data_IF_441644211654
#
_entry.id   IF_441644211654
#
_cell.length_a   1.000
_cell.length_b   1.000
_cell.length_c   1.000
_cell.angle_alpha   90.00
_cell.angle_beta   90.00
_cell.angle_gamma   90.00
#
_symmetry.space_group_name_H-M   'P 1'
#
loop_
_entity.id
_entity.type
_entity.pdbx_description
1 polymer ?
#
# COMPACT_ATOMS: atom_id res chain seq x y z
N UNK A 1 -44.72 4.73 70.13
CA UNK A 1 -45.00 4.53 68.03
C UNK A 1 -43.84 5.02 67.87
N UNK A 2 -43.21 4.31 66.61
CA UNK A 2 -42.38 4.39 65.36
C UNK A 2 -41.03 5.61 65.31
N UNK A 3 -40.33 5.14 64.32
CA UNK A 3 -39.27 4.61 63.35
C UNK A 3 -38.03 5.20 63.44
N UNK A 4 -36.62 4.43 63.52
CA UNK A 4 -35.71 4.51 62.76
C UNK A 4 -35.09 5.50 61.70
N UNK A 5 -34.31 5.71 61.68
CA UNK A 5 -33.87 6.23 60.11
C UNK A 5 -32.73 5.44 59.56
N UNK A 6 -32.45 4.52 58.84
CA UNK A 6 -31.57 3.92 58.06
C UNK A 6 -31.08 4.73 57.18
N UNK A 7 -29.49 4.36 56.94
CA UNK A 7 -29.16 4.96 55.89
C UNK A 7 -29.14 4.77 54.38
N UNK A 8 -28.65 5.79 53.63
CA UNK A 8 -28.07 5.57 51.91
C UNK A 8 -26.32 5.66 51.63
N UNK A 9 -25.53 5.01 51.49
CA UNK A 9 -24.45 5.65 51.32
C UNK A 9 -24.77 4.63 49.35
N UNK A 10 -24.87 5.56 48.36
CA UNK A 10 -24.45 5.49 47.10
C UNK A 10 -22.90 4.91 46.70
N UNK A 11 -23.46 3.62 45.82
CA UNK A 11 -22.20 3.49 45.47
C UNK A 11 -21.68 3.10 43.70
N UNK A 12 -21.02 4.25 43.55
CA UNK A 12 -20.73 4.32 41.80
C UNK A 12 -20.60 3.59 41.09
N UNK A 13 -20.89 2.57 39.88
CA UNK A 13 -21.06 1.87 39.00
C UNK A 13 -19.51 2.68 38.43
N UNK A 14 -18.35 2.15 38.11
CA UNK A 14 -17.33 2.37 36.92
C UNK A 14 -17.49 1.56 36.02
N UNK A 15 -18.25 2.24 34.66
CA UNK A 15 -18.25 1.12 33.53
C UNK A 15 -16.80 1.28 32.69
N UNK A 16 -16.24 0.13 32.92
CA UNK A 16 -15.33 -0.37 31.55
C UNK A 16 -15.61 -0.57 29.94
N UNK A 17 -15.28 0.42 29.22
CA UNK A 17 -15.92 0.45 28.34
C UNK A 17 -14.89 -0.38 27.38
N UNK A 18 -15.17 -1.25 26.63
CA UNK A 18 -14.05 -2.17 25.63
C UNK A 18 -13.74 -1.49 24.56
N UNK A 19 -12.13 -1.91 24.67
CA UNK A 19 -11.41 -1.12 23.81
C UNK A 19 -11.95 -2.00 22.21
N UNK A 20 -12.14 -1.54 21.36
CA UNK A 20 -12.29 -2.45 20.31
C UNK A 20 -11.02 -2.24 19.32
N UNK A 21 -10.43 -3.80 18.76
CA UNK A 21 -9.42 -4.13 17.93
C UNK A 21 -9.69 -2.75 17.32
N UNK A 22 -8.39 -2.02 16.78
CA UNK A 22 -8.01 -1.49 15.82
C UNK A 22 -8.09 -2.74 14.59
N UNK A 23 -8.84 -2.20 13.61
CA UNK A 23 -8.87 -2.88 12.17
C UNK A 23 -7.20 -2.97 11.53
N UNK A 24 -6.61 -3.94 11.54
CA UNK A 24 -5.28 -3.36 10.61
C UNK A 24 -5.55 -3.10 9.15
N UNK A 25 -4.98 -2.44 8.74
CA UNK A 25 -4.42 -1.37 7.35
C UNK A 25 -4.45 -3.10 6.22
N UNK A 26 -4.95 -2.55 4.87
CA UNK A 26 -4.85 -3.34 4.08
C UNK A 26 -3.32 -3.98 3.61
N UNK A 27 -2.36 -2.79 4.26
CA UNK A 27 -0.76 -2.91 4.18
C UNK A 27 -0.02 -2.93 5.39
N UNK A 28 0.80 -4.03 5.86
CA UNK A 28 1.53 -3.47 7.18
C UNK A 28 2.80 -3.68 6.54
N UNK A 29 3.61 -2.33 7.17
CA UNK A 29 5.08 -2.50 7.22
C UNK A 29 5.64 -3.54 8.32
N UNK A 30 6.96 -3.90 7.08
CA UNK A 30 7.83 -5.07 7.89
C UNK A 30 9.14 -4.24 8.16
N UNK A 31 9.63 -5.07 9.20
CA UNK A 31 11.05 -5.07 9.39
C UNK A 31 11.95 -6.10 8.30
N UNK A 32 11.48 -6.95 8.43
CA UNK A 32 12.28 -8.49 7.74
C UNK A 32 11.55 -8.01 6.21
N UNK A 33 12.30 -8.60 5.29
CA UNK A 33 11.56 -9.09 4.03
C UNK A 33 11.16 -10.48 4.44
N UNK A 34 9.57 -10.68 3.85
CA UNK A 34 8.71 -12.06 3.57
C UNK A 34 9.76 -12.89 2.60
N UNK A 35 9.71 -14.08 3.30
CA UNK A 35 10.41 -15.23 2.57
C UNK A 35 9.83 -15.00 1.15
N UNK A 36 10.59 -15.09 0.24
CA UNK A 36 10.10 -14.87 -1.62
C UNK A 36 9.46 -13.90 -2.13
N UNK A 37 9.53 -12.81 -1.37
CA UNK A 37 8.67 -11.52 -1.57
C UNK A 37 9.73 -11.29 -2.81
N UNK A 38 9.13 -10.41 -3.74
CA UNK A 38 9.67 -9.09 -4.40
C UNK A 38 10.01 -8.11 -4.25
N UNK A 39 11.45 -7.44 -4.36
CA UNK A 39 11.52 -6.42 -3.79
C UNK A 39 11.20 -5.07 -4.75
N UNK A 40 10.66 -4.51 -4.82
CA UNK A 40 10.22 -2.81 -5.68
C UNK A 40 10.88 -1.78 -5.42
N UNK A 41 12.00 -1.27 -5.85
CA UNK A 41 12.83 0.10 -5.17
C UNK A 41 11.94 1.14 -5.77
N UNK A 42 10.86 1.73 -5.39
CA UNK A 42 10.87 2.97 -5.62
C UNK A 42 11.24 4.53 -5.99
N UNK A 43 12.53 4.50 -5.61
CA UNK A 43 13.25 5.31 -5.73
C UNK A 43 13.48 5.48 -7.70
N UNK A 44 14.25 7.44 -7.52
CA UNK A 44 14.91 7.06 -8.97
C UNK A 44 15.88 6.29 -9.54
N UNK A 45 15.56 6.00 -10.44
CA UNK A 45 16.46 4.91 -11.18
C UNK A 45 17.78 4.93 -10.97
N UNK A 46 18.62 5.87 -11.57
CA UNK A 46 19.88 6.03 -10.78
C UNK A 46 20.35 5.49 -9.44
N UNK A 47 19.54 6.02 -8.81
CA UNK A 47 19.64 5.69 -7.07
C UNK A 47 19.37 4.30 -6.98
N UNK A 48 18.74 3.60 -7.51
CA UNK A 48 18.15 2.10 -7.21
C UNK A 48 19.40 1.38 -7.81
N UNK A 49 19.76 1.36 -9.00
CA UNK A 49 20.87 1.15 -9.77
C UNK A 49 22.08 1.46 -9.36
N UNK A 50 22.14 2.36 -8.44
CA UNK A 50 23.52 2.10 -7.46
C UNK A 50 23.60 1.19 -6.68
N UNK A 51 22.51 1.63 -5.53
CA UNK A 51 22.51 0.67 -4.02
C UNK A 51 21.14 0.35 -4.12
N UNK A 52 20.34 -0.74 -4.09
CA UNK A 52 19.42 -1.07 -3.32
C UNK A 52 19.54 -2.44 -2.90
N UNK A 53 18.34 -2.73 -2.11
CA UNK A 53 18.23 -4.27 -1.68
C UNK A 53 18.34 -5.09 -2.66
N UNK A 54 19.13 -6.60 -2.37
CA UNK A 54 19.61 -7.79 -3.01
C UNK A 54 18.00 -7.80 -3.72
N UNK A 55 18.66 -8.26 -4.87
CA UNK A 55 17.26 -8.78 -6.08
C UNK A 55 16.10 -7.68 -6.03
N UNK A 56 16.34 -6.37 -5.83
CA UNK A 56 15.31 -5.28 -5.85
C UNK A 56 15.40 -4.84 -7.44
N UNK A 57 14.06 -4.96 -8.52
CA UNK A 57 13.65 -4.08 -9.30
C UNK A 57 13.43 -2.59 -9.43
N UNK A 58 13.72 -1.66 -10.04
CA UNK A 58 13.95 -0.50 -10.22
C UNK A 58 12.86 -0.45 -10.94
N UNK A 59 11.75 0.31 -9.98
CA UNK A 59 10.02 0.98 -10.76
C UNK A 59 10.17 2.42 -9.94
N UNK A 60 10.72 3.46 -10.16
CA UNK A 60 10.83 4.77 -9.76
C UNK A 60 8.90 5.15 -9.70
N UNK A 61 9.07 5.65 -9.08
CA UNK A 61 7.59 6.04 -8.34
C UNK A 61 6.71 7.20 -9.39
N UNK A 62 7.22 8.03 -9.81
CA UNK A 62 7.32 9.00 -10.84
C UNK A 62 6.97 8.26 -12.14
N UNK A 63 6.71 6.81 -12.44
CA UNK A 63 6.26 6.06 -13.27
C UNK A 63 4.88 5.83 -13.37
N UNK A 64 4.63 5.74 -12.15
CA UNK A 64 3.20 5.26 -11.18
C UNK A 64 2.37 6.72 -11.18
N UNK A 65 2.63 7.65 -11.25
CA UNK A 65 1.74 8.95 -11.01
C UNK A 65 2.45 10.05 -12.18
N UNK A 66 1.83 10.57 -12.67
CA UNK A 66 1.54 11.89 -13.89
C UNK A 66 1.90 12.86 -12.90
N UNK A 67 3.30 13.39 -13.62
CA UNK A 67 3.55 14.25 -12.79
C UNK A 67 3.43 15.81 -12.65
N UNK A 68 2.44 15.99 -13.77
CA UNK A 68 1.33 17.09 -13.34
C UNK A 68 0.28 17.50 -12.44
N UNK A 69 -0.35 16.23 -12.16
CA UNK A 69 -1.42 16.05 -11.40
C UNK A 69 -1.15 15.28 -10.47
N UNK A 70 -0.10 14.14 -10.42
CA UNK A 70 0.35 13.04 -9.43
C UNK A 70 -0.89 12.04 -9.01
N UNK A 71 -1.15 12.18 -10.46
CA UNK A 71 -2.80 10.96 -10.67
C UNK A 71 -1.86 9.43 -11.32
N UNK A 72 -2.31 8.31 -10.29
CA UNK A 72 -1.78 7.36 -11.14
C UNK A 72 -2.33 7.19 -12.18
N UNK A 73 -1.02 6.67 -12.93
CA UNK A 73 -1.47 6.20 -14.50
C UNK A 73 -2.55 5.29 -14.14
N UNK A 74 -3.22 5.17 -15.75
CA UNK A 74 -4.25 3.98 -16.56
C UNK A 74 -3.44 2.62 -15.75
N UNK A 75 -4.74 1.67 -15.52
CA UNK A 75 -4.56 0.79 -15.17
C UNK A 75 -4.29 -0.29 -16.32
N UNK A 76 -4.61 0.08 -17.19
CA UNK A 76 -3.43 -0.43 -18.62
C UNK A 76 -2.21 -0.51 -18.85
N UNK A 77 -1.94 0.85 -18.17
CA UNK A 77 -0.03 1.05 -18.34
C UNK A 77 0.37 0.58 -16.83
N UNK A 78 -0.52 0.60 -15.63
CA UNK A 78 0.26 -0.13 -14.27
C UNK A 78 0.58 -1.34 -14.47
N UNK A 79 -0.57 -2.21 -15.50
CA UNK A 79 -0.49 -3.78 -15.44
C UNK A 79 0.92 -3.67 -16.78
N UNK A 80 0.84 -3.10 -17.63
CA UNK A 80 1.94 -2.81 -18.45
C UNK A 80 3.28 -3.00 -17.76
N UNK A 81 3.43 -2.09 -17.03
CA UNK A 81 4.45 -1.60 -16.29
C UNK A 81 4.85 -2.38 -14.92
N UNK A 82 4.28 -3.20 -14.21
CA UNK A 82 4.07 -4.51 -13.18
C UNK A 82 4.77 -5.58 -13.98
N UNK A 83 4.23 -5.48 -15.74
CA UNK A 83 5.00 -7.08 -16.08
C UNK A 83 6.35 -6.50 -16.46
N UNK A 84 6.93 -5.54 -16.63
CA UNK A 84 8.32 -4.55 -16.89
C UNK A 84 9.26 -5.85 -16.10
N UNK A 85 8.58 -5.31 -14.64
CA UNK A 85 9.58 -5.97 -13.77
C UNK A 85 9.20 -7.50 -13.07
N UNK A 86 8.62 -7.78 -14.09
CA UNK A 86 8.33 -9.75 -14.01
C UNK A 86 7.51 -10.19 -12.88
N UNK A 87 6.28 -8.99 -12.49
CA UNK A 87 5.17 -9.23 -11.79
C UNK A 87 4.01 -9.55 -11.94
N UNK A 88 3.48 -10.64 -12.55
CA UNK A 88 2.29 -11.19 -12.90
C UNK A 88 0.73 -11.35 -11.88
N UNK A 89 1.03 -11.08 -9.98
CA UNK A 89 0.27 -10.66 -9.35
C UNK A 89 -0.10 -11.66 -8.42
N UNK A 90 0.64 -12.84 -8.37
CA UNK A 90 0.42 -13.68 -7.71
C UNK A 90 1.97 -13.68 -6.77
N UNK A 91 2.52 -12.85 -6.45
CA UNK A 91 3.80 -12.61 -5.68
C UNK A 91 3.20 -11.90 -3.97
N UNK A 92 4.06 -11.77 -3.19
CA UNK A 92 4.08 -10.83 -2.23
C UNK A 92 4.83 -9.80 -2.53
N UNK A 93 4.96 -8.40 -2.80
CA UNK A 93 5.74 -7.55 -3.21
C UNK A 93 6.07 -6.74 -2.14
N UNK A 94 7.10 -6.06 -1.79
CA UNK A 94 7.84 -5.70 -0.54
C UNK A 94 8.27 -4.32 -1.58
N UNK A 95 7.49 -2.92 -0.95
CA UNK A 95 7.79 -1.41 -1.27
C UNK A 95 8.83 -0.96 -0.59
N UNK A 96 9.94 -0.45 -1.54
CA UNK A 96 10.80 -0.18 -0.44
C UNK A 96 11.58 1.47 -1.23
N UNK A 97 12.25 2.05 -0.02
CA UNK A 97 11.74 2.22 1.11
C UNK A 97 10.35 2.38 1.77
N UNK A 98 10.38 2.04 2.60
CA UNK A 98 8.66 2.42 3.33
C UNK A 98 9.04 4.33 3.88
N UNK A 99 9.98 4.91 3.98
CA UNK A 99 10.45 6.13 4.30
C UNK A 99 9.70 6.71 2.93
N UNK A 100 9.82 6.59 1.87
CA UNK A 100 9.71 7.53 0.75
C UNK A 100 7.79 8.04 1.14
N UNK A 101 8.42 9.23 0.94
CA UNK A 101 6.28 9.65 1.20
C UNK A 101 5.62 8.96 0.43
N UNK A 102 5.85 8.65 -1.24
CA UNK A 102 4.55 8.07 -2.16
C UNK A 102 4.69 6.54 -1.80
N UNK A 103 5.52 5.77 -0.70
CA UNK A 103 5.79 4.02 -0.63
C UNK A 103 4.02 3.67 -0.72
N UNK A 104 3.37 4.24 1.12
CA UNK A 104 2.03 4.09 1.19
C UNK A 104 0.94 4.22 -0.11
N UNK A 105 1.32 5.35 -1.06
CA UNK A 105 0.40 5.13 -2.28
C UNK A 105 0.61 4.28 -2.99
N UNK A 106 1.77 3.81 -3.72
CA UNK A 106 2.36 3.24 -4.41
C UNK A 106 1.81 1.44 -4.28
N UNK A 107 2.00 1.49 -2.65
CA UNK A 107 1.48 -0.02 -2.50
C UNK A 107 0.35 -0.13 -2.45
N UNK A 108 -0.65 0.52 -2.26
CA UNK A 108 -2.31 0.79 -2.03
C UNK A 108 -2.55 0.69 -4.01
N UNK A 109 -2.09 1.55 -4.59
CA UNK A 109 -2.16 1.23 -6.28
C UNK A 109 -1.94 -0.47 -6.65
N UNK A 110 -0.82 -0.82 -6.33
CA UNK A 110 -0.32 -2.26 -6.77
C UNK A 110 -1.58 -3.02 -6.15
N UNK A 111 -1.70 -3.01 -4.68
CA UNK A 111 -2.80 -3.82 -4.29
C UNK A 111 -3.99 -3.53 -4.83
N UNK A 112 -4.29 -2.40 -5.29
CA UNK A 112 -5.79 -2.25 -5.85
C UNK A 112 -6.01 -3.17 -7.39
N UNK A 113 -4.67 -3.03 -8.11
CA UNK A 113 -4.40 -3.14 -9.55
C UNK A 113 -4.32 -5.03 -9.41
N UNK A 114 -4.61 -5.57 -8.26
CA UNK A 114 -4.91 -7.25 -8.09
C UNK A 114 -3.53 -7.86 -7.52
N UNK A 115 -2.47 -7.24 -7.14
CA UNK A 115 -1.05 -8.17 -6.30
C UNK A 115 -1.91 -8.76 -5.39
N UNK A 116 -1.52 -9.82 -5.20
CA UNK A 116 -2.31 -10.75 -4.24
C UNK A 116 -1.68 -10.23 -2.39
N UNK A 117 -0.57 -9.70 -2.38
CA UNK A 117 -0.09 -9.38 -0.86
C UNK A 117 0.99 -8.44 -1.50
N UNK A 118 0.76 -7.03 -1.01
CA UNK A 118 1.91 -5.90 -0.51
C UNK A 118 2.14 -5.10 0.44
N UNK A 119 3.34 -5.04 1.22
CA UNK A 119 3.82 -4.95 2.10
C UNK A 119 4.92 -3.46 2.33
N UNK A 120 4.92 -2.75 2.89
CA UNK A 120 6.17 -1.71 3.15
C UNK A 120 7.70 -2.22 3.97
N UNK A 121 8.45 -2.06 3.37
CA UNK A 121 9.71 -2.36 3.70
C UNK A 121 10.78 -1.63 4.47
N UNK A 122 10.61 -1.18 5.68
CA UNK A 122 10.93 -0.39 6.96
C UNK A 122 12.48 -0.46 7.26
N UNK A 123 12.64 -2.03 7.16
CA UNK A 123 14.34 -2.55 7.26
C UNK A 123 15.44 -1.78 6.70
N UNK A 124 16.94 -1.47 6.80
CA UNK A 124 17.52 -1.31 6.45
C UNK A 124 18.06 -2.70 5.82
N UNK A 125 18.31 -2.75 4.32
CA UNK A 125 18.79 -4.02 4.05
C UNK A 125 19.71 -4.19 4.55
N UNK A 126 20.20 -5.55 4.90
CA UNK A 126 21.60 -6.33 5.18
C UNK A 126 22.64 -6.03 4.62
N UNK A 127 22.17 -6.38 3.02
CA UNK A 127 23.05 -6.06 1.88
C UNK A 127 22.41 -5.10 1.01
N UNK A 128 23.28 -4.93 0.27
CA UNK A 128 23.22 -3.72 -0.89
C UNK A 128 23.93 -4.05 -1.97
N UNK A 129 23.10 -4.21 -3.56
CA UNK A 129 23.94 -3.94 -4.79
C UNK A 129 23.15 -3.40 -5.69
N UNK A 130 23.15 -2.97 -6.99
CA UNK A 130 22.85 -2.14 -7.77
C UNK A 130 21.21 -3.47 -7.82
N UNK A 131 20.33 -2.48 -7.72
CA UNK A 131 18.93 -2.87 -8.33
C UNK A 131 19.03 -3.07 -9.42
N UNK A 132 18.21 -4.16 -10.52
CA UNK A 132 18.11 -3.85 -11.73
C UNK A 132 16.74 -3.87 -12.37
N UNK A 133 17.34 -2.49 -13.41
CA UNK A 133 16.30 -1.73 -14.40
C UNK A 133 15.39 -2.48 -14.58
N UNK A 134 14.05 -2.21 -14.96
CA UNK A 134 12.66 -2.53 -15.99
C UNK A 134 13.27 -3.12 -17.16
N UNK A 135 12.78 -3.96 -17.72
CA UNK A 135 12.83 -4.35 -19.30
C UNK A 135 11.91 -3.70 -19.78
N UNK A 136 12.46 -2.98 -21.41
CA UNK A 136 11.90 -2.13 -22.44
C UNK A 136 10.24 -3.06 -22.71
N UNK A 137 10.36 -4.13 -22.52
CA UNK A 137 8.97 -5.09 -22.69
C UNK A 137 8.34 -6.15 -21.72
N UNK A 138 7.14 -6.45 -21.28
CA UNK A 138 6.85 -7.16 -20.16
C UNK A 138 7.77 -8.55 -20.43
N UNK A 139 7.97 -8.80 -18.93
CA UNK A 139 8.74 -10.12 -18.85
C UNK A 139 8.00 -11.39 -18.72
N UNK A 140 7.02 -10.62 -18.02
CA UNK A 140 5.47 -11.13 -17.40
C UNK A 140 4.19 -11.02 -17.59
N UNK A 141 3.05 -11.32 -17.92
CA UNK A 141 1.82 -10.74 -18.41
C UNK A 141 1.09 -10.19 -16.99
N UNK A 142 1.14 -9.64 -16.16
CA UNK A 142 0.03 -9.23 -15.74
C UNK A 142 -1.29 -9.44 -15.42
N UNK A 143 -2.22 -10.56 -14.61
CA UNK A 143 -3.47 -10.92 -14.94
C UNK A 143 -3.78 -11.24 -13.64
N UNK A 144 -3.74 -10.75 -12.47
CA UNK A 144 -4.55 -10.52 -11.35
C UNK A 144 -5.77 -9.38 -11.14
N UNK A 145 -6.72 -10.08 -10.83
CA UNK A 145 -8.16 -9.42 -11.04
C UNK A 145 -8.17 -8.11 -10.28
N UNK A 146 -8.21 -6.96 -10.70
CA UNK A 146 -8.51 -5.48 -9.60
C UNK A 146 -9.41 -5.74 -8.70
N UNK A 147 -9.43 -5.34 -7.82
CA UNK A 147 -9.77 -5.42 -6.33
C UNK A 147 -11.04 -4.17 -6.77
N UNK A 148 -11.71 -4.39 -7.08
CA UNK A 148 -12.88 -3.30 -7.87
C UNK A 148 -13.98 -2.95 -6.95
N UNK A 149 -14.32 -4.03 -5.72
CA UNK A 149 -15.01 -3.58 -4.81
C UNK A 149 -14.05 -2.88 -3.80
N UNK A 150 -12.95 -2.35 -3.63
CA UNK A 150 -12.01 -1.35 -3.28
C UNK A 150 -12.12 0.30 -3.53
N UNK A 151 -12.54 -0.05 -4.98
CA UNK A 151 -12.71 1.55 -6.07
C UNK A 151 -14.14 1.76 -5.96
N UNK A 152 -14.43 3.27 -6.23
CA UNK A 152 -15.12 3.92 -6.59
C UNK A 152 -15.21 3.99 -7.80
N UNK A 153 -15.64 3.48 -8.93
CA UNK A 153 -15.75 3.62 -10.24
C UNK A 153 -16.45 4.88 -11.37
N UNK A 154 -17.43 5.38 -10.64
CA UNK A 154 -18.01 6.89 -10.60
C UNK A 154 -17.20 8.35 -10.70
N UNK A 155 -15.69 8.22 -10.80
CA UNK A 155 -15.27 9.56 -10.26
C UNK A 155 -15.11 10.40 -11.54
N UNK A 156 -14.94 11.24 -11.06
CA UNK A 156 -14.88 12.52 -12.74
C UNK A 156 -13.46 12.78 -12.68
N UNK A 157 -12.50 12.56 -11.62
CA UNK A 157 -11.16 12.65 -11.52
C UNK A 157 -10.54 11.14 -10.73
N UNK A 158 -8.97 11.11 -11.62
CA UNK A 158 -7.72 10.08 -10.80
C UNK A 158 -7.79 10.65 -9.22
N UNK A 159 -7.63 9.03 -8.63
CA UNK A 159 -7.60 9.54 -7.13
C UNK A 159 -6.66 10.20 -7.04
N UNK A 160 -6.41 11.21 -6.04
CA UNK A 160 -5.26 12.30 -5.53
C UNK A 160 -4.39 11.22 -4.56
N UNK A 161 -3.01 11.36 -4.87
CA UNK A 161 -2.13 10.20 -3.92
C UNK A 161 -2.11 10.48 -2.50
N UNK A 162 -3.29 11.23 -2.20
CA UNK A 162 -3.92 11.20 -0.73
C UNK A 162 -4.79 10.62 -0.51
N UNK A 163 -5.79 10.01 -1.24
CA UNK A 163 -6.74 9.22 -1.15
C UNK A 163 -6.18 8.09 -1.09
N UNK A 164 -5.18 7.12 -1.83
CA UNK A 164 -4.58 5.65 -1.68
C UNK A 164 -4.00 5.86 -0.43
N UNK A 165 -2.77 7.02 -0.31
CA UNK A 165 -2.31 6.84 1.26
C UNK A 165 -3.22 7.01 2.36
N UNK A 166 -4.54 7.12 1.96
CA UNK A 166 -5.58 6.87 3.13
C UNK A 166 -5.98 5.86 3.31
N UNK A 167 -6.13 5.03 2.07
CA UNK A 167 -6.85 3.74 1.96
C UNK A 167 -5.49 2.59 2.71
N UNK A 168 -4.12 2.91 2.18
CA UNK A 168 -3.06 2.06 2.84
C UNK A 168 -3.24 1.91 4.29
N UNK A 169 -3.41 3.23 4.86
CA UNK A 169 -3.32 3.27 6.53
C UNK A 169 -4.98 3.31 7.05
N UNK A 170 -6.10 2.37 6.11
CA UNK A 170 -7.24 2.29 6.66
C UNK A 170 -8.68 2.94 7.17
N UNK A 171 -7.60 4.20 6.53
CA UNK A 171 -8.53 5.74 6.84
C UNK A 171 -9.67 5.53 5.75
N UNK A 172 -9.63 4.96 4.94
CA UNK A 172 -10.72 4.69 3.58
C UNK A 172 -10.91 3.47 3.22
N UNK A 173 -12.25 3.24 3.63
CA UNK A 173 -12.43 1.69 2.68
C UNK A 173 -12.40 1.09 1.02
N UNK A 174 -12.40 2.64 0.54
CA UNK A 174 -12.36 3.34 -1.11
C UNK A 174 -11.53 4.09 -1.41
N UNK A 175 -11.36 3.93 -3.06
CA UNK A 175 -10.44 4.92 -3.66
C UNK A 175 -11.35 5.11 -4.56
N UNK A 176 -11.23 6.44 -5.30
CA UNK A 176 -12.01 7.13 -6.41
C UNK A 176 -11.22 6.88 -7.24
N UNK A 177 -11.59 6.10 -8.52
CA UNK A 177 -11.25 5.56 -9.64
C UNK A 177 -12.06 6.31 -10.64
N UNK A 178 -11.16 7.24 -11.76
CA UNK A 178 -11.99 8.24 -12.98
C UNK A 178 -11.62 6.83 -14.13
N UNK A 179 -12.35 6.02 -15.00
CA UNK A 179 -12.22 5.28 -15.75
C UNK A 179 -11.61 6.03 -16.89
N UNK A 180 -10.22 5.67 -17.31
CA UNK A 180 -9.64 6.41 -18.47
C UNK A 180 -10.49 6.26 -19.38
N UNK A 181 -10.62 7.25 -20.35
CA UNK A 181 -11.68 7.55 -21.75
C UNK A 181 -10.68 7.61 -22.66
#
# INVERSE_FOLDING_TARGET
MRVGRIAGLALGALTLAPALPLAAGPLATVSDLPDGARIVDIRAEATCGKAAPDGARCLPAEELFADDTASPVSFHALRWLLGTIGLGGDETVAIYPASDPRAEAVAALIYLAGQREVVLLAGAPEHTDRGESRSFSREVIFTAPMRTQAMRLDADAPPPLQQLTAFARASSDTVAFAPDT
#
